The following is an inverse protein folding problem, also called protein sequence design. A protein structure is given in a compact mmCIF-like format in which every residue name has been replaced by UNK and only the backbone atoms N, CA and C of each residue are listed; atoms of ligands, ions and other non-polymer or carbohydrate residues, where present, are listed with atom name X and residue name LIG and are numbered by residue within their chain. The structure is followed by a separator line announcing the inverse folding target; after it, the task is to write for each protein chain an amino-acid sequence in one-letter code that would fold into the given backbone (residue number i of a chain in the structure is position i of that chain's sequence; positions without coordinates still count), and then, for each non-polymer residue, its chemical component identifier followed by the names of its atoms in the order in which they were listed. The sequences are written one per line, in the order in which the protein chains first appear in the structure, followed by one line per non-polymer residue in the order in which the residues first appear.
data_IF_197822934902
#
_entry.id   IF_197822934902
#
_cell.length_a   1.000
_cell.length_b   1.000
_cell.length_c   1.000
_cell.angle_alpha   90.00
_cell.angle_beta   90.00
_cell.angle_gamma   90.00
#
_symmetry.space_group_name_H-M   'P 1'
#
loop_
_entity.id
_entity.type
_entity.pdbx_description
1 polymer ?
#
# COMPACT_ATOMS: atom_id res chain seq x y z
N UNK A 1 0.36 -0.48 -10.53
CA UNK A 1 -0.55 -1.99 -10.84
C UNK A 1 -0.59 -3.05 -10.12
N UNK A 2 -1.76 -2.82 -9.29
CA UNK A 2 -2.16 -4.13 -7.91
C UNK A 2 -1.86 -5.57 -7.94
N UNK A 3 -1.24 -6.00 -9.86
CA UNK A 3 -0.66 -6.77 -10.04
C UNK A 3 0.45 -7.38 -10.10
N UNK A 4 1.31 -6.15 -10.32
CA UNK A 4 2.97 -6.42 -10.05
C UNK A 4 3.46 -5.73 -8.66
N UNK A 5 2.65 -4.91 -7.99
CA UNK A 5 2.93 -3.98 -6.85
C UNK A 5 3.19 -4.45 -5.73
N UNK A 6 2.62 -6.07 -5.47
CA UNK A 6 2.68 -6.72 -4.54
C UNK A 6 4.00 -7.58 -4.50
N UNK A 7 4.20 -7.72 -5.69
CA UNK A 7 6.20 -8.42 -6.03
C UNK A 7 7.32 -7.64 -6.18
N UNK A 8 6.74 -6.20 -6.02
CA UNK A 8 7.85 -4.68 -6.35
C UNK A 8 8.15 -4.45 -4.93
N UNK A 9 7.20 -4.52 -3.84
CA UNK A 9 7.13 -4.30 -2.49
C UNK A 9 7.20 -5.33 -1.64
N UNK A 10 7.56 -6.60 -1.86
CA UNK A 10 8.06 -7.33 -1.34
C UNK A 10 9.53 -7.20 -0.55
N UNK A 11 10.50 -6.39 -0.94
CA UNK A 11 11.44 -6.29 -0.64
C UNK A 11 11.18 -4.49 0.54
N UNK A 12 10.44 -4.33 0.13
CA UNK A 12 9.91 -2.66 1.02
C UNK A 12 9.56 -2.79 2.30
N UNK A 13 9.56 -2.27 3.01
CA UNK A 13 9.32 -2.35 4.58
C UNK A 13 7.41 -2.16 4.64
N UNK A 14 7.31 -1.30 3.24
CA UNK A 14 6.06 -0.40 3.20
C UNK A 14 5.92 -0.08 1.69
N UNK A 15 4.64 -0.54 1.13
CA UNK A 15 4.50 0.29 0.12
C UNK A 15 3.34 0.59 -0.61
N UNK A 16 2.60 0.86 -1.84
CA UNK A 16 0.53 1.35 -2.41
C UNK A 16 1.11 0.39 -3.82
N UNK A 17 0.07 0.36 -4.02
CA UNK A 17 -0.31 0.12 -5.51
C UNK A 17 -1.84 0.24 -6.06
N UNK A 18 -1.77 1.43 -6.68
CA UNK A 18 -3.28 2.35 -7.23
C UNK A 18 -3.54 1.40 -8.55
N UNK A 19 -4.72 1.39 -8.97
CA UNK A 19 -6.03 1.11 -9.82
C UNK A 19 -6.88 0.94 -9.98
N UNK A 20 -7.59 1.45 -10.92
CA UNK A 20 -9.39 1.07 -10.70
C UNK A 20 -10.18 1.67 -9.81
N UNK A 21 -9.52 3.32 -9.46
CA UNK A 21 -10.32 4.21 -8.20
C UNK A 21 -9.85 3.70 -6.92
N UNK A 22 -9.05 2.34 -6.75
CA UNK A 22 -8.24 1.74 -5.72
C UNK A 22 -6.94 1.61 -5.74
N UNK A 23 -6.56 1.36 -4.29
CA UNK A 23 -5.20 1.37 -4.07
C UNK A 23 -5.28 0.20 -2.64
N UNK A 24 -3.94 -0.66 -3.04
CA UNK A 24 -3.52 -1.35 -1.57
C UNK A 24 -2.51 -1.01 -1.05
N UNK A 25 -2.23 -1.20 0.04
CA UNK A 25 -0.89 -0.80 0.93
C UNK A 25 -0.68 -1.66 1.46
N UNK A 26 0.71 -1.84 1.27
CA UNK A 26 1.36 -3.36 1.52
C UNK A 26 2.20 -2.98 3.02
N UNK A 27 2.77 -3.63 3.77
CA UNK A 27 4.14 -3.62 4.85
C UNK A 27 4.91 -5.16 4.78
N UNK A 28 6.09 -5.29 4.28
CA UNK A 28 6.58 -6.72 4.86
C UNK A 28 6.01 -7.59 3.51
N UNK A 29 5.58 -7.60 2.13
CA UNK A 29 5.15 -7.95 1.55
C UNK A 29 3.50 -8.33 1.54
N UNK A 30 3.27 -8.18 3.21
CA UNK A 30 1.29 -8.28 2.95
C UNK A 30 0.58 -7.26 3.11
N UNK A 31 -0.48 -7.40 2.33
CA UNK A 31 -1.45 -6.31 2.19
C UNK A 31 -1.98 -6.06 3.35
N UNK A 32 -2.28 -4.55 4.10
CA UNK A 32 -2.39 -4.37 4.91
C UNK A 32 -4.09 -3.89 5.00
N UNK A 33 -4.42 -3.15 3.75
CA UNK A 33 -5.96 -2.28 3.42
C UNK A 33 -6.25 -2.00 2.14
N UNK A 34 -7.38 -2.35 1.51
CA UNK A 34 -7.47 -1.50 0.47
C UNK A 34 -8.52 -0.69 0.69
N UNK A 35 -7.67 1.27 0.01
CA UNK A 35 -8.66 2.51 -0.16
C UNK A 35 -8.89 2.77 -1.12
N UNK A 36 -9.74 3.98 -1.19
CA UNK A 36 -10.11 4.67 -2.24
C UNK A 36 -8.94 5.24 -2.59
N UNK A 37 -8.22 5.71 -3.99
CA UNK A 37 -7.43 5.80 -4.34
C UNK A 37 -6.82 7.89 -4.14
N UNK A 38 -7.97 8.76 -3.91
CA UNK A 38 -7.66 9.85 -3.01
C UNK A 38 -7.32 9.90 -1.81
N UNK A 39 -7.59 8.43 -1.25
CA UNK A 39 -6.59 8.27 0.54
C UNK A 39 -5.77 7.15 0.09
N UNK A 40 -5.32 7.07 -0.58
CA UNK A 40 -4.37 6.30 -0.50
C UNK A 40 -3.17 6.65 0.25
N UNK A 41 -2.64 7.81 -0.25
CA UNK A 41 -1.52 8.68 0.64
C UNK A 41 -1.60 8.58 1.91
N UNK A 42 -2.56 8.93 2.11
CA UNK A 42 -2.78 9.41 3.78
C UNK A 42 -2.65 8.09 4.70
N UNK A 43 -3.27 7.35 3.95
CA UNK A 43 -3.33 5.89 4.64
C UNK A 43 -2.20 5.17 4.66
N UNK A 44 -1.17 5.46 3.80
CA UNK A 44 0.18 4.70 3.89
C UNK A 44 1.22 5.85 4.87
N UNK A 45 0.72 6.77 5.12
CA UNK A 45 1.59 7.55 6.35
C UNK A 45 0.90 7.13 7.64
N UNK A 46 -0.15 6.92 7.66
CA UNK A 46 -1.02 6.34 8.83
C UNK A 46 -0.36 5.26 9.15
N UNK A 47 -0.34 3.98 8.13
CA UNK A 47 0.30 2.50 8.69
C UNK A 47 2.10 2.65 8.77
N UNK A 48 3.03 3.60 8.05
CA UNK A 48 3.73 3.87 8.58
C UNK A 48 4.45 4.36 9.96
N UNK A 49 3.11 5.71 10.38
CA UNK A 49 3.39 6.10 11.93
C UNK A 49 2.80 5.12 12.92
N UNK A 50 1.84 4.24 12.55
CA UNK A 50 1.59 3.21 13.63
C UNK A 50 2.32 1.81 13.81
N UNK A 51 3.30 1.77 13.07
CA UNK A 51 4.21 0.96 12.75
C UNK A 51 5.91 1.01 13.51
N UNK A 52 6.14 2.89 13.79
CA UNK A 52 6.87 3.07 14.28
C UNK A 52 6.82 3.29 16.10
#
# INVERSE_FOLDING_TARGET
CAVNGPGEAKEADFGIAGGNKEGLIFARGEIIRKVPEDKLLSALVEVIRESL
#
